data_IF_210352757944
#
_entry.id   IF_210352757944
#
_cell.length_a   1.000
_cell.length_b   1.000
_cell.length_c   1.000
_cell.angle_alpha   90.00
_cell.angle_beta   90.00
_cell.angle_gamma   90.00
#
_symmetry.space_group_name_H-M   'P 1'
#
loop_
_entity.id
_entity.type
_entity.pdbx_description
1 polymer ?
#
# COMPACT_ATOMS: atom_id res chain seq x y z
N UNK A 1 -29.24 28.30 -16.17
CA UNK A 1 -29.49 26.35 -16.28
C UNK A 1 -28.39 25.88 -16.23
N UNK A 2 -28.03 25.12 -15.36
CA UNK A 2 -26.78 23.61 -15.36
C UNK A 2 -27.40 22.90 -16.09
N UNK A 3 -26.64 21.75 -16.80
CA UNK A 3 -26.21 20.43 -16.22
C UNK A 3 -24.64 20.49 -16.22
N UNK A 4 -24.12 20.50 -15.10
CA UNK A 4 -23.79 19.24 -14.43
C UNK A 4 -22.35 18.22 -15.41
N UNK A 5 -21.31 18.32 -14.96
CA UNK A 5 -20.46 17.24 -14.67
C UNK A 5 -19.52 16.39 -15.92
N UNK A 6 -18.91 16.09 -16.50
CA UNK A 6 -17.92 15.75 -15.57
C UNK A 6 -16.00 15.76 -16.54
N UNK A 7 -15.02 15.38 -16.07
CA UNK A 7 -13.63 15.58 -16.43
C UNK A 7 -13.29 14.40 -16.75
N UNK A 8 -12.62 14.51 -18.18
CA UNK A 8 -12.21 13.59 -19.23
C UNK A 8 -11.05 13.55 -19.02
N UNK A 9 -10.44 12.67 -18.59
CA UNK A 9 -9.05 12.01 -18.32
C UNK A 9 -8.30 11.79 -19.39
N UNK A 10 -7.08 11.92 -19.83
CA UNK A 10 -6.26 11.07 -20.69
C UNK A 10 -5.05 11.47 -20.14
N UNK A 11 -4.66 10.17 -19.80
CA UNK A 11 -3.62 9.15 -20.72
C UNK A 11 -2.24 9.03 -21.50
N UNK A 12 -1.63 8.54 -20.39
CA UNK A 12 -0.35 8.21 -20.85
C UNK A 12 0.09 7.57 -19.89
N UNK A 13 0.10 5.57 -19.66
CA UNK A 13 0.95 4.82 -21.10
C UNK A 13 2.30 4.50 -20.48
N UNK A 14 2.47 3.70 -19.68
CA UNK A 14 3.29 2.40 -20.14
C UNK A 14 2.92 1.08 -19.19
N UNK A 15 3.83 -0.29 -20.35
CA UNK A 15 2.78 -1.18 -20.24
C UNK A 15 3.79 -2.62 -19.47
N UNK A 16 2.85 -3.42 -18.80
CA UNK A 16 3.25 -4.57 -18.42
C UNK A 16 4.00 -4.42 -16.48
N UNK A 17 3.13 -5.78 -16.20
CA UNK A 17 2.41 -7.01 -16.39
C UNK A 17 1.33 -6.93 -14.97
N UNK A 18 0.10 -7.86 -15.53
CA UNK A 18 -1.10 -7.69 -14.71
C UNK A 18 -0.96 -8.96 -14.06
N UNK A 19 -0.11 -9.28 -13.07
CA UNK A 19 -0.21 -10.40 -11.83
C UNK A 19 -1.22 -9.95 -10.75
N UNK A 20 -2.14 -10.44 -11.29
CA UNK A 20 -3.16 -10.82 -10.13
C UNK A 20 -2.28 -11.33 -8.96
N UNK A 21 -2.88 -11.33 -7.68
CA UNK A 21 -2.36 -12.45 -6.76
C UNK A 21 -3.97 -12.48 -5.91
N UNK A 22 -4.67 -12.90 -5.47
CA UNK A 22 -5.42 -13.37 -4.36
C UNK A 22 -5.21 -12.13 -3.09
N UNK A 23 -6.68 -11.88 -3.14
CA UNK A 23 -6.97 -10.51 -2.65
C UNK A 23 -6.53 -10.47 -0.83
N UNK A 24 -5.14 -11.00 -0.68
CA UNK A 24 -5.01 -11.08 0.33
C UNK A 24 -3.30 -11.23 0.41
N UNK A 25 -2.69 -10.72 1.61
CA UNK A 25 -1.29 -10.40 1.53
C UNK A 25 -0.80 -12.01 2.41
N UNK A 26 0.41 -12.33 2.29
CA UNK A 26 1.10 -13.75 2.68
C UNK A 26 1.57 -13.06 3.99
N UNK A 27 1.85 -13.61 4.83
CA UNK A 27 2.94 -13.31 6.16
C UNK A 27 4.35 -13.68 5.43
N UNK A 28 4.87 -12.27 6.03
CA UNK A 28 6.38 -12.13 5.35
C UNK A 28 6.40 -11.16 4.31
N UNK A 29 5.16 -11.09 3.42
CA UNK A 29 5.33 -10.21 2.21
C UNK A 29 5.90 -8.89 2.26
N UNK A 30 6.45 -8.92 1.37
CA UNK A 30 7.33 -6.99 1.49
C UNK A 30 6.05 -6.56 0.48
N UNK A 31 6.10 -4.87 1.55
CA UNK A 31 5.17 -4.11 0.70
C UNK A 31 5.42 -2.86 0.96
N UNK A 32 5.34 -1.95 0.21
CA UNK A 32 5.76 -0.20 0.28
C UNK A 32 4.01 0.23 1.04
N UNK A 33 4.14 0.40 2.76
CA UNK A 33 2.97 1.04 3.78
C UNK A 33 3.36 2.59 3.52
N UNK A 34 2.24 3.71 3.31
CA UNK A 34 2.27 4.77 3.28
C UNK A 34 1.93 5.02 5.00
N UNK A 35 2.74 5.88 5.66
CA UNK A 35 2.80 6.06 6.92
C UNK A 35 2.08 7.81 7.23
N UNK A 36 1.55 8.19 8.16
CA UNK A 36 0.93 9.40 8.66
C UNK A 36 1.62 10.58 8.35
N UNK A 37 2.89 10.77 7.45
CA UNK A 37 3.32 11.73 7.17
C UNK A 37 3.05 11.75 5.58
N UNK A 38 2.19 10.96 4.88
CA UNK A 38 2.01 10.65 3.43
C UNK A 38 3.04 9.77 2.43
N UNK A 39 4.25 9.58 3.33
CA UNK A 39 5.54 9.27 2.90
C UNK A 39 5.11 7.52 2.71
N UNK A 40 6.01 6.85 2.08
CA UNK A 40 5.72 5.42 1.75
C UNK A 40 6.96 4.14 2.16
N UNK A 41 6.96 3.84 2.91
CA UNK A 41 8.00 3.41 3.47
C UNK A 41 8.08 1.41 3.33
N UNK A 42 9.30 1.36 3.47
CA UNK A 42 9.69 -0.71 3.34
C UNK A 42 9.17 -0.63 4.42
N UNK A 43 7.95 -2.04 3.89
CA UNK A 43 7.36 -2.68 5.15
C UNK A 43 7.32 -3.93 4.91
N UNK A 44 7.09 -4.78 6.05
CA UNK A 44 6.73 -6.44 5.87
C UNK A 44 5.43 -6.35 6.63
N UNK A 45 4.76 -7.47 6.29
CA UNK A 45 3.58 -8.09 6.47
C UNK A 45 4.20 -9.47 7.93
N UNK A 46 3.95 -9.12 9.34
CA UNK A 46 4.44 -9.92 10.17
C UNK A 46 3.29 -10.40 11.28
N UNK A 47 2.27 -10.29 11.20
CA UNK A 47 0.88 -11.06 10.93
C UNK A 47 0.02 -10.90 10.27
N UNK A 48 -1.08 -11.85 10.36
CA UNK A 48 -2.20 -11.86 9.42
C UNK A 48 -3.66 -12.33 10.52
N UNK A 49 -4.60 -11.21 10.89
CA UNK A 49 -5.41 -11.77 11.86
C UNK A 49 -6.82 -11.46 10.72
N UNK A 50 -7.65 -12.34 11.44
CA UNK A 50 -9.11 -12.29 10.74
C UNK A 50 -10.04 -11.57 11.88
N UNK A 51 -10.41 -10.47 11.54
CA UNK A 51 -11.69 -9.89 12.33
C UNK A 51 -12.75 -10.50 12.41
N UNK A 52 -13.38 -9.89 13.19
CA UNK A 52 -14.79 -10.74 13.95
C UNK A 52 -15.80 -10.71 12.69
N UNK A 53 -15.96 -9.76 11.62
CA UNK A 53 -16.59 -9.72 10.47
C UNK A 53 -15.90 -10.26 9.29
N UNK A 54 -14.97 -11.39 9.40
CA UNK A 54 -14.25 -12.26 8.59
C UNK A 54 -12.88 -11.33 7.49
N UNK A 55 -13.14 -10.45 7.82
CA UNK A 55 -12.44 -9.37 6.98
C UNK A 55 -10.77 -9.15 7.64
N UNK A 56 -9.77 -9.86 6.44
CA UNK A 56 -8.37 -9.67 7.13
C UNK A 56 -7.44 -8.38 7.61
N UNK A 57 -7.17 -8.77 8.44
CA UNK A 57 -6.00 -7.37 9.20
C UNK A 57 -4.80 -7.86 8.88
N UNK A 58 -3.93 -7.49 8.39
CA UNK A 58 -2.67 -7.36 8.16
C UNK A 58 -2.16 -6.20 9.49
N UNK A 59 -0.93 -7.08 10.06
CA UNK A 59 -0.37 -6.30 10.83
C UNK A 59 1.46 -6.08 9.95
N UNK A 60 1.72 -4.56 9.72
CA UNK A 60 2.81 -4.21 9.16
C UNK A 60 3.77 -3.57 9.93
N UNK A 61 4.80 -4.47 9.37
CA UNK A 61 6.26 -3.86 10.13
C UNK A 61 7.37 -2.95 9.31
N UNK A 62 7.41 -1.92 9.89
CA UNK A 62 8.05 -0.78 8.93
C UNK A 62 10.02 -1.41 9.16
N UNK A 63 10.61 -1.56 7.89
CA UNK A 63 11.83 -1.99 7.72
C UNK A 63 12.91 -0.85 8.76
N UNK A 64 13.59 -1.30 9.53
CA UNK A 64 14.47 -0.15 10.13
C UNK A 64 13.96 0.39 11.71
N UNK A 65 12.81 0.32 12.01
CA UNK A 65 11.50 0.65 12.91
C UNK A 65 11.56 -0.08 13.95
N UNK A 66 11.44 0.23 15.07
CA UNK A 66 10.72 -0.34 16.61
C UNK A 66 9.39 -0.95 16.27
N UNK A 67 9.25 -1.90 16.73
CA UNK A 67 8.09 -3.03 16.61
C UNK A 67 6.66 -1.95 17.69
N UNK A 68 7.64 -1.14 17.96
CA UNK A 68 6.05 0.02 18.39
C UNK A 68 5.74 0.67 17.43
N UNK A 69 5.66 0.60 16.29
CA UNK A 69 5.28 1.39 15.03
C UNK A 69 4.71 0.63 14.40
N UNK A 70 4.71 -0.84 15.23
CA UNK A 70 4.21 -1.55 13.66
C UNK A 70 2.18 -1.66 13.72
N UNK A 71 2.01 -1.06 12.70
CA UNK A 71 0.28 -0.73 12.27
C UNK A 71 -0.43 -1.86 11.89
N UNK A 72 -1.57 -1.97 12.27
CA UNK A 72 -3.05 -3.13 12.11
C UNK A 72 -3.45 -2.31 10.92
N UNK A 73 -3.46 -2.64 9.37
CA UNK A 73 -4.17 -2.62 8.01
C UNK A 73 -5.41 -3.57 7.86
N UNK A 74 -6.58 -3.27 8.07
CA UNK A 74 -7.57 -4.15 7.36
C UNK A 74 -7.54 -4.19 5.83
N UNK A 75 -8.03 -5.11 5.05
CA UNK A 75 -7.73 -5.44 3.66
C UNK A 75 -8.36 -4.68 3.07
N UNK A 76 -9.27 -3.60 3.35
CA UNK A 76 -9.79 -2.55 2.69
C UNK A 76 -9.43 -1.56 2.72
N UNK A 77 -8.58 -1.04 3.67
CA UNK A 77 -7.75 0.50 4.12
C UNK A 77 -6.22 -0.57 2.81
N UNK A 78 -5.95 -1.58 2.38
CA UNK A 78 -4.88 -1.86 2.08
C UNK A 78 -4.39 -1.12 0.28
N UNK A 79 -5.78 -0.68 0.19
CA UNK A 79 -5.93 -0.81 -1.48
C UNK A 79 -5.44 0.72 -1.78
N UNK A 80 -5.63 1.64 -0.30
CA UNK A 80 -4.96 3.12 -0.44
C UNK A 80 -3.70 3.31 -0.02
N UNK A 81 -3.36 2.44 1.25
CA UNK A 81 -2.29 2.46 1.89
C UNK A 81 -1.11 1.72 1.27
N UNK A 82 -1.38 0.97 0.98
CA UNK A 82 -0.17 -0.40 0.23
C UNK A 82 -0.10 -0.01 -1.29
N UNK A 83 1.40 -0.46 -1.70
CA UNK A 83 2.03 0.19 -2.78
C UNK A 83 2.84 -1.00 -2.67
N UNK A 84 2.54 -1.64 -4.09
CA UNK A 84 3.79 -2.67 -4.77
C UNK A 84 5.22 -2.35 -3.94
N UNK A 85 5.60 -3.22 -3.72
CA UNK A 85 7.09 -3.35 -3.74
C UNK A 85 8.05 -3.58 -4.51
N UNK A 86 7.83 -2.59 -5.71
CA UNK A 86 8.98 -2.50 -7.11
C UNK A 86 9.30 -1.66 -6.70
N UNK A 87 11.25 -2.10 -7.27
CA UNK A 87 12.27 -0.59 -7.42
C UNK A 87 12.03 0.32 -7.92
N UNK A 88 11.12 0.73 -8.79
CA UNK A 88 10.28 2.28 -9.14
C UNK A 88 9.85 3.09 -7.70
N UNK A 89 8.70 1.97 -7.26
CA UNK A 89 8.07 2.93 -6.12
C UNK A 89 9.58 3.11 -4.94
N UNK A 90 9.72 1.76 -4.80
CA UNK A 90 11.22 2.20 -4.01
C UNK A 90 12.21 3.60 -3.80
N UNK A 91 12.53 3.40 -4.84
CA UNK A 91 13.17 4.70 -5.59
C UNK A 91 12.36 6.15 -5.37
N UNK A 92 11.17 5.83 -5.99
CA UNK A 92 9.97 7.49 -5.62
C UNK A 92 9.98 7.52 -4.28
N UNK A 93 9.75 6.47 -3.67
CA UNK A 93 9.63 6.83 -1.99
C UNK A 93 10.88 7.28 -1.27
N UNK A 94 12.10 6.89 -1.83
CA UNK A 94 13.10 7.21 -1.05
C UNK A 94 13.60 8.35 -1.58
N UNK A 95 13.26 9.24 -2.76
CA UNK A 95 13.89 10.53 -3.35
C UNK A 95 12.78 11.22 -2.61
N UNK A 96 11.55 11.07 -2.27
CA UNK A 96 10.74 11.94 -1.63
C UNK A 96 10.80 12.04 -0.32
N UNK A 97 11.51 10.88 0.40
CA UNK A 97 12.05 11.05 2.22
C UNK A 97 13.34 11.67 1.94
N UNK A 98 14.14 12.18 1.38
CA UNK A 98 15.33 12.77 0.90
C UNK A 98 15.42 13.87 0.20
N UNK A 99 13.91 14.40 -0.30
CA UNK A 99 13.96 15.63 -0.70
C UNK A 99 13.57 16.26 0.07
#
# INVERSE_FOLDING_TARGET
MPPKKENIVTKDAVKQEITKPSDIYELHAKVLCQHLDNLYYEAKIINVEHGIDGEPIYTVHYQGWNQRHDEKIKHSSTLSRFLEYTPANVERAKHEYLS
#
